data_IF_513988644846
#
_entry.id   IF_513988644846
#
_cell.length_a   1.000
_cell.length_b   1.000
_cell.length_c   1.000
_cell.angle_alpha   90.00
_cell.angle_beta   90.00
_cell.angle_gamma   90.00
#
_symmetry.space_group_name_H-M   'P 1'
#
loop_
_entity.id
_entity.type
_entity.pdbx_description
1 polymer ?
#
# COMPACT_ATOMS: atom_id res chain seq x y z
N UNK A 1 9.01 -8.25 16.49
CA UNK A 1 8.89 -6.79 15.64
C UNK A 1 8.33 -6.75 14.34
N UNK A 2 8.40 -7.81 13.32
CA UNK A 2 7.44 -8.00 12.64
C UNK A 2 5.86 -8.15 12.52
N UNK A 3 5.80 -8.94 13.42
CA UNK A 3 4.23 -9.31 14.08
C UNK A 3 3.33 -8.10 14.70
N UNK A 4 4.29 -6.90 14.34
CA UNK A 4 3.23 -5.57 14.45
C UNK A 4 2.88 -4.95 13.42
N UNK A 5 2.68 -5.18 12.35
CA UNK A 5 2.38 -4.16 11.07
C UNK A 5 1.90 -4.67 10.19
N UNK A 6 1.90 -6.43 10.08
CA UNK A 6 0.81 -7.12 9.16
C UNK A 6 0.59 -7.86 9.63
N UNK A 7 -0.14 -8.12 11.16
CA UNK A 7 -1.44 -8.67 11.87
C UNK A 7 -2.15 -8.85 11.01
N UNK A 8 -2.87 -10.38 10.73
CA UNK A 8 -3.79 -10.88 10.43
C UNK A 8 -4.41 -10.75 11.96
N UNK A 9 -5.20 -9.91 12.62
CA UNK A 9 -6.77 -10.66 13.28
C UNK A 9 -8.09 -10.74 12.35
N UNK A 10 -8.53 -11.55 12.87
CA UNK A 10 -9.84 -12.30 12.47
C UNK A 10 -9.99 -11.82 11.16
N UNK A 11 -8.70 -12.08 9.55
CA UNK A 11 -8.87 -11.89 8.37
C UNK A 11 -9.09 -10.13 7.58
N UNK A 12 -8.90 -9.29 9.02
CA UNK A 12 -8.91 -7.51 8.26
C UNK A 12 -7.38 -7.39 8.26
N UNK A 13 -6.74 -6.52 7.91
CA UNK A 13 -4.88 -6.06 7.40
C UNK A 13 -5.73 -4.69 8.62
N UNK A 14 -5.03 -4.68 9.47
CA UNK A 14 -5.04 -3.39 10.53
C UNK A 14 -3.35 -2.49 10.27
N UNK A 15 -3.49 -1.76 9.36
CA UNK A 15 -2.39 -1.06 9.90
C UNK A 15 -2.25 -0.12 10.78
N UNK A 16 -1.63 -0.31 12.32
CA UNK A 16 -1.48 0.46 12.95
C UNK A 16 -0.43 1.74 13.23
N UNK A 17 -0.93 3.26 13.09
CA UNK A 17 -0.07 4.00 13.45
C UNK A 17 1.18 4.57 12.79
N UNK A 18 1.61 5.10 11.62
CA UNK A 18 2.83 5.36 11.17
C UNK A 18 2.04 7.06 11.45
N UNK A 19 3.39 7.60 12.31
CA UNK A 19 3.66 8.72 12.75
C UNK A 19 4.06 9.91 11.27
N UNK A 20 2.82 9.94 10.11
CA UNK A 20 2.67 10.39 9.39
C UNK A 20 1.26 10.93 8.97
N UNK A 21 0.71 11.97 9.59
CA UNK A 21 -0.45 12.45 9.78
C UNK A 21 -1.38 11.39 9.25
N UNK A 22 -1.73 10.37 9.63
CA UNK A 22 -2.29 9.29 8.24
C UNK A 22 -4.03 9.27 8.61
N UNK A 23 -4.40 10.27 8.96
CA UNK A 23 -6.16 10.06 9.42
C UNK A 23 -6.22 10.76 8.11
N UNK A 24 -5.40 11.79 7.05
CA UNK A 24 -6.62 12.67 5.93
C UNK A 24 -5.96 11.97 4.31
N UNK A 25 -4.76 11.38 4.35
CA UNK A 25 -4.59 10.08 3.15
C UNK A 25 -6.01 8.69 3.80
N UNK A 26 -5.87 8.33 4.80
CA UNK A 26 -7.02 7.32 4.48
C UNK A 26 -8.68 7.40 4.06
N UNK A 27 -9.10 8.68 4.39
CA UNK A 27 -10.30 9.30 3.94
C UNK A 27 -10.65 9.58 2.68
N UNK A 28 -9.33 10.21 2.23
CA UNK A 28 -10.05 11.02 0.84
C UNK A 28 -10.17 10.01 -0.45
N UNK A 29 -9.71 8.83 -0.30
CA UNK A 29 -10.05 7.95 -0.93
C UNK A 29 -11.36 7.17 -1.20
N UNK A 30 -12.06 7.46 -1.92
CA UNK A 30 -13.47 7.07 -2.84
C UNK A 30 -13.56 5.32 -2.35
N UNK A 31 -12.26 4.13 -2.88
CA UNK A 31 -12.11 2.92 -3.26
C UNK A 31 -12.51 2.68 -1.57
N UNK A 32 -11.72 3.75 -0.58
CA UNK A 32 -11.95 2.79 0.98
C UNK A 32 -13.06 2.98 1.39
N UNK A 33 -13.92 4.23 1.05
CA UNK A 33 -15.34 4.03 1.47
C UNK A 33 -16.03 2.92 1.09
N UNK A 34 -16.13 2.57 -0.58
CA UNK A 34 -16.45 1.63 -0.78
C UNK A 34 -16.34 0.72 -0.66
N UNK A 35 -15.11 -0.34 -0.30
CA UNK A 35 -14.35 -1.36 -0.58
C UNK A 35 -13.85 -1.10 1.01
N UNK A 36 -14.42 -1.73 1.89
CA UNK A 36 -13.28 -2.04 3.59
C UNK A 36 -12.61 -2.56 3.54
N UNK A 37 -12.34 -3.84 2.62
CA UNK A 37 -11.20 -4.85 2.62
C UNK A 37 -10.08 -3.95 2.01
N UNK A 38 -10.44 -2.89 1.18
CA UNK A 38 -9.51 -1.72 0.09
C UNK A 38 -8.22 -1.18 1.21
N UNK A 39 -7.00 -1.83 1.30
CA UNK A 39 -5.67 -0.82 2.32
C UNK A 39 -5.99 0.46 2.23
N UNK A 40 -5.86 1.36 0.96
CA UNK A 40 -6.09 2.33 0.99
C UNK A 40 -4.83 3.36 1.10
N UNK A 41 -4.44 4.43 0.54
CA UNK A 41 -3.01 5.13 0.26
C UNK A 41 -1.68 5.03 0.74
N UNK A 42 -2.35 5.32 2.63
CA UNK A 42 -1.04 5.45 3.39
C UNK A 42 -0.49 4.19 3.52
N UNK A 43 -0.86 2.94 3.80
CA UNK A 43 -0.22 2.06 4.26
C UNK A 43 0.24 1.24 2.76
N UNK A 44 -0.45 1.28 1.52
CA UNK A 44 0.48 1.15 0.01
C UNK A 44 1.94 2.11 0.29
N UNK A 45 1.87 3.39 0.44
CA UNK A 45 2.99 4.58 0.35
C UNK A 45 3.89 3.91 1.47
N UNK A 46 3.24 3.80 2.82
CA UNK A 46 4.31 2.80 3.76
C UNK A 46 5.05 1.71 3.06
N UNK A 47 4.21 0.89 2.48
CA UNK A 47 5.12 -0.64 1.98
C UNK A 47 6.10 0.09 0.38
N UNK A 48 5.46 0.63 -0.44
CA UNK A 48 6.62 1.71 -1.04
C UNK A 48 7.91 1.76 -0.13
N UNK A 49 7.93 2.38 0.25
CA UNK A 49 9.28 2.77 1.16
C UNK A 49 9.38 1.71 1.85
N UNK A 50 9.23 0.91 2.25
CA UNK A 50 9.71 -0.17 2.44
C UNK A 50 10.41 -1.38 1.38
N UNK A 51 9.43 -1.58 0.36
CA UNK A 51 10.07 -2.25 -0.75
C UNK A 51 11.07 -1.56 -1.54
N UNK A 52 10.86 0.06 -1.51
CA UNK A 52 12.50 0.87 -1.99
C UNK A 52 13.57 0.75 -1.20
N UNK A 53 13.57 0.50 -0.12
CA UNK A 53 14.53 0.42 1.36
C UNK A 53 15.47 -1.04 0.81
N UNK A 54 16.84 -1.04 0.56
CA UNK A 54 17.30 -1.66 0.20
C UNK A 54 18.14 -2.63 1.64
N UNK A 55 18.01 -2.16 2.96
CA UNK A 55 17.76 -2.74 4.01
C UNK A 55 16.63 -3.58 3.94
N UNK A 56 15.53 -3.62 3.76
CA UNK A 56 14.41 -4.30 4.07
C UNK A 56 14.55 -5.68 3.54
N UNK A 57 14.51 -6.63 3.86
CA UNK A 57 14.62 -7.93 3.60
C UNK A 57 13.18 -9.07 3.24
N UNK A 58 12.35 -7.91 2.94
CA UNK A 58 10.79 -8.80 3.33
C UNK A 58 10.44 -7.97 1.99
N UNK A 59 11.21 -7.32 1.14
CA UNK A 59 10.52 -6.65 -0.17
C UNK A 59 9.70 -8.02 -0.67
N UNK A 60 10.24 -9.06 -1.43
CA UNK A 60 9.22 -10.02 -1.88
C UNK A 60 7.87 -10.57 -1.50
N UNK A 61 7.79 -10.75 -0.08
CA UNK A 61 7.10 -10.91 1.12
C UNK A 61 5.77 -10.18 1.07
N UNK A 62 6.39 -8.64 1.09
CA UNK A 62 5.63 -7.78 0.55
C UNK A 62 4.67 -7.19 -0.58
N UNK A 63 5.91 -7.91 -1.80
CA UNK A 63 4.82 -7.82 -3.22
C UNK A 63 4.06 -8.56 -3.41
N UNK A 64 3.79 -9.61 -2.50
CA UNK A 64 2.69 -11.19 -2.76
C UNK A 64 1.57 -11.02 -2.11
N UNK A 65 1.98 -10.66 -0.88
CA UNK A 65 0.26 -9.37 0.13
C UNK A 65 -0.15 -8.60 -0.64
N UNK A 66 0.39 -7.31 -1.54
CA UNK A 66 0.09 -6.19 -1.79
C UNK A 66 -0.69 -6.87 -3.38
N UNK A 67 -0.17 -8.02 -4.05
CA UNK A 67 -0.64 -8.39 -5.12
C UNK A 67 -1.57 -8.93 -5.07
N UNK A 68 -2.90 -8.33 -4.76
CA UNK A 68 -4.53 -8.55 -4.13
C UNK A 68 -5.08 -7.45 -4.92
N UNK A 69 -6.58 -8.00 -4.97
CA UNK A 69 -7.36 -6.45 -5.55
C UNK A 69 -7.86 -5.90 -4.15
N UNK A 70 -7.64 -6.07 -3.23
CA UNK A 70 -8.00 -5.16 -1.79
C UNK A 70 -6.32 -4.48 -1.51
N UNK A 71 -5.24 -5.10 -2.44
CA UNK A 71 -4.08 -4.36 -2.43
C UNK A 71 -3.39 -3.52 -3.43
N UNK A 72 -2.52 -3.79 -3.77
CA UNK A 72 -2.39 -2.56 -4.92
C UNK A 72 -3.21 -2.54 -5.99
N UNK A 73 -3.67 -3.31 -6.80
CA UNK A 73 -5.14 -3.63 -7.91
C UNK A 73 -6.53 -2.69 -7.48
N UNK A 74 -6.82 -2.62 -6.12
CA UNK A 74 -8.05 -1.96 -5.97
C UNK A 74 -7.14 -0.48 -6.37
N UNK A 75 -6.53 -0.09 -6.38
CA UNK A 75 -6.44 1.84 -7.04
C UNK A 75 -6.92 2.00 -8.18
N UNK A 76 -7.86 2.94 -8.62
CA UNK A 76 -8.36 3.17 -9.29
C UNK A 76 -7.85 4.47 -10.09
N UNK A 77 -6.81 5.01 -9.44
CA UNK A 77 -5.82 6.35 -9.80
C UNK A 77 -6.72 7.43 -9.57
N UNK A 78 -7.72 7.74 -8.85
CA UNK A 78 -8.60 9.04 -9.11
C UNK A 78 -7.48 10.30 -8.34
N UNK A 79 -6.43 10.15 -8.15
CA UNK A 79 -5.43 11.14 -7.52
C UNK A 79 -6.21 11.70 -6.51
N UNK A 80 -7.01 11.76 -5.83
CA UNK A 80 -7.51 12.86 -4.65
C UNK A 80 -6.66 12.70 -2.98
N UNK A 81 -5.98 11.59 -3.15
CA UNK A 81 -4.87 11.36 -2.17
C UNK A 81 -3.50 11.74 -2.56
N UNK A 82 -3.31 12.31 -3.35
CA UNK A 82 -2.41 13.19 -4.23
C UNK A 82 -2.73 14.73 -3.65
N UNK A 83 -3.36 15.21 -3.78
CA UNK A 83 -4.26 16.29 -3.64
C UNK A 83 -4.17 17.10 -2.47
N UNK A 84 -4.47 16.27 -1.52
CA UNK A 84 -4.63 16.69 -0.14
C UNK A 84 -3.89 16.05 0.67
N UNK A 85 -2.48 16.06 -0.26
CA UNK A 85 -1.56 15.17 0.69
C UNK A 85 -0.93 16.65 1.87
N UNK A 86 -0.74 16.23 3.05
CA UNK A 86 0.06 18.10 3.61
C UNK A 86 1.63 17.68 3.03
N UNK A 87 2.08 16.80 2.98
CA UNK A 87 3.49 16.59 2.88
C UNK A 87 4.10 16.55 1.41
N UNK A 88 3.24 16.91 0.60
CA UNK A 88 2.85 17.38 -1.01
C UNK A 88 4.01 15.76 -1.97
N UNK A 89 3.90 14.43 -0.85
CA UNK A 89 4.21 13.40 -1.23
C UNK A 89 2.62 13.17 -2.24
N UNK A 90 3.17 11.90 -3.66
CA UNK A 90 2.07 11.49 -4.25
C UNK A 90 1.70 9.50 -4.05
N UNK A 91 1.06 9.61 -2.87
CA UNK A 91 0.67 8.29 -2.64
C UNK A 91 0.32 7.26 -4.09
N UNK A 92 -0.84 7.87 -4.81
CA UNK A 92 -1.09 7.83 -6.33
C UNK A 92 0.42 7.22 -7.23
N UNK A 93 1.51 7.89 -7.38
CA UNK A 93 2.62 7.56 -7.78
C UNK A 93 3.31 6.56 -7.03
N UNK A 94 3.33 5.98 -6.03
CA UNK A 94 3.97 5.26 -4.94
C UNK A 94 3.30 3.83 -5.12
N UNK A 95 1.90 3.80 -5.69
CA UNK A 95 0.92 2.70 -5.44
C UNK A 95 1.34 2.00 -7.29
N UNK A 96 1.35 3.17 -8.28
CA UNK A 96 1.58 2.75 -9.81
C UNK A 96 3.40 1.99 -9.73
N UNK A 97 3.73 2.67 -8.70
CA UNK A 97 4.79 2.03 -8.83
C UNK A 97 5.34 0.38 -8.19
N UNK A 98 4.39 0.10 -7.13
CA UNK A 98 4.19 -1.07 -6.38
C UNK A 98 3.55 -1.75 -7.64
N UNK A 99 2.71 -1.22 -8.49
CA UNK A 99 1.90 -2.12 -9.34
C UNK A 99 2.68 -2.90 -10.50
N UNK A 100 3.92 -1.90 -11.10
CA UNK A 100 5.08 -2.29 -11.78
C UNK A 100 5.74 -2.92 -11.31
N UNK A 101 6.29 -2.85 -10.02
CA UNK A 101 7.11 -3.89 -9.13
C UNK A 101 6.55 -5.41 -8.99
N UNK A 102 5.31 -5.51 -9.34
CA UNK A 102 4.10 -6.42 -8.90
C UNK A 102 4.38 -7.45 -10.46
N UNK A 103 4.10 -6.46 -11.05
CA UNK A 103 4.01 -7.17 -12.69
C UNK A 103 5.52 -7.79 -12.86
N UNK A 104 6.96 -7.27 -12.39
CA UNK A 104 8.13 -7.46 -12.64
C UNK A 104 8.23 -9.00 -11.98
N UNK A 105 7.72 -8.77 -10.83
CA UNK A 105 8.03 -9.50 -9.59
C UNK A 105 6.94 -11.22 -10.20
N UNK A 106 5.94 -11.00 -10.95
CA UNK A 106 5.02 -12.28 -10.91
C UNK A 106 5.80 -12.52 -12.49
N UNK A 107 6.51 -11.88 -13.46
CA UNK A 107 6.95 -12.12 -14.59
C UNK A 107 8.19 -12.93 -14.20
N UNK A 108 8.40 -12.63 -12.76
CA UNK A 108 10.06 -13.38 -12.78
C UNK A 108 9.74 -14.45 -11.87
N UNK A 109 8.47 -14.83 -11.34
CA UNK A 109 8.38 -15.96 -10.62
C UNK A 109 7.77 -17.20 -11.69
N UNK A 110 7.41 -16.83 -12.87
CA UNK A 110 6.88 -17.39 -13.51
C UNK A 110 7.70 -18.10 -14.43
N UNK A 111 8.72 -16.91 -15.26
CA UNK A 111 9.44 -17.37 -16.09
C UNK A 111 11.26 -18.17 -15.30
#
# INVERSE_FOLDING_TARGET
MLKSYLIQENGKILIHKLNASPVVLLWECNIVETNQRYLGPAPMNRAFTLIADSRDGAGKERLDILNSHDGAWGCHTQFNCTDVCPMGISPTRAIQKLKRKEVVHAFKNFF
#
